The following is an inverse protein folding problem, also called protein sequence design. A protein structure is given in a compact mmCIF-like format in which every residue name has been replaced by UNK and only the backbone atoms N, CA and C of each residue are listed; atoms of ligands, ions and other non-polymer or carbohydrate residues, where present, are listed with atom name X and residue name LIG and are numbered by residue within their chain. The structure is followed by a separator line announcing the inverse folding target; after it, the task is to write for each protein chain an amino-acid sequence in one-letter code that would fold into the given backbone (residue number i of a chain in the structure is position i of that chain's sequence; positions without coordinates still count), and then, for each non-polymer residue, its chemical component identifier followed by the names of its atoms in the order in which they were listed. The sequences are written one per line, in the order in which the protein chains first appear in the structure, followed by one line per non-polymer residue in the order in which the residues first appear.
data_IF_871927444028
#
_entry.id   IF_871927444028
#
_cell.length_a   1.000
_cell.length_b   1.000
_cell.length_c   1.000
_cell.angle_alpha   90.00
_cell.angle_beta   90.00
_cell.angle_gamma   90.00
#
_symmetry.space_group_name_H-M   'P 1'
#
loop_
_entity.id
_entity.type
_entity.pdbx_description
1 polymer ?
#
# COMPACT_ATOMS: atom_id res chain seq x y z
N UNK A 1 61.05 -30.11 -15.53
CA UNK A 1 60.33 -29.22 -14.73
C UNK A 1 59.82 -27.87 -15.60
N UNK A 2 58.87 -28.14 -15.63
CA UNK A 2 57.83 -26.58 -16.28
C UNK A 2 57.39 -25.98 -15.03
N UNK A 3 57.58 -24.90 -14.43
CA UNK A 3 56.56 -23.86 -13.32
C UNK A 3 55.27 -23.55 -13.99
N UNK A 4 54.70 -23.76 -13.55
CA UNK A 4 53.33 -23.21 -13.28
C UNK A 4 53.44 -22.23 -13.04
N UNK A 5 52.99 -20.57 -13.34
CA UNK A 5 53.01 -19.58 -12.86
C UNK A 5 51.78 -19.34 -11.98
N UNK A 6 51.38 -19.35 -10.77
CA UNK A 6 50.08 -18.89 -9.70
C UNK A 6 50.10 -17.30 -10.15
N UNK A 7 49.16 -17.03 -11.26
CA UNK A 7 48.35 -15.71 -11.32
C UNK A 7 46.97 -16.08 -10.48
N UNK A 8 47.26 -15.69 -9.59
CA UNK A 8 45.69 -16.04 -8.93
C UNK A 8 45.14 -15.25 -9.89
N UNK A 9 43.53 -15.15 -10.38
CA UNK A 9 42.66 -13.88 -10.84
C UNK A 9 41.79 -14.45 -9.81
N UNK A 10 42.24 -13.63 -8.77
CA UNK A 10 40.87 -13.52 -7.43
C UNK A 10 39.99 -12.55 -8.30
N UNK A 11 39.60 -12.84 -9.45
CA UNK A 11 38.08 -11.75 -9.53
C UNK A 11 37.79 -12.25 -7.84
N UNK A 12 37.38 -11.10 -7.37
CA UNK A 12 36.93 -10.42 -6.17
C UNK A 12 35.39 -10.26 -6.48
N UNK A 13 34.42 -11.52 -6.74
CA UNK A 13 32.96 -11.12 -6.90
C UNK A 13 32.77 -10.11 -5.61
N UNK A 14 32.66 -9.13 -6.23
CA UNK A 14 32.36 -7.75 -5.91
C UNK A 14 30.96 -7.90 -6.37
N UNK A 15 30.10 -9.14 -5.64
CA UNK A 15 28.63 -8.86 -5.30
C UNK A 15 28.55 -7.72 -5.02
N UNK A 16 27.56 -6.40 -5.84
CA UNK A 16 27.48 -5.25 -5.52
C UNK A 16 26.19 -5.64 -4.16
N UNK A 17 27.01 -4.96 -3.55
CA UNK A 17 25.68 -4.71 -2.13
C UNK A 17 24.13 -4.33 -2.82
N UNK A 18 23.22 -4.71 -3.15
CA UNK A 18 22.17 -4.35 -4.05
C UNK A 18 21.08 -3.62 -2.70
N UNK A 19 21.41 -2.71 -3.36
CA UNK A 19 20.42 -1.43 -2.36
C UNK A 19 19.05 -2.01 -2.04
N UNK A 20 18.78 -1.98 -1.25
CA UNK A 20 17.73 -2.62 -0.64
C UNK A 20 16.03 -1.65 -1.89
N UNK A 21 15.08 -2.69 -2.43
CA UNK A 21 13.98 -1.74 -3.32
C UNK A 21 13.01 -2.81 -3.79
N UNK A 22 12.25 -2.19 -4.00
CA UNK A 22 11.06 -3.01 -4.68
C UNK A 22 11.70 -3.56 -5.86
N UNK A 23 11.01 -4.93 -6.30
CA UNK A 23 11.57 -5.72 -7.08
C UNK A 23 10.08 -5.58 -8.02
N UNK A 24 10.46 -5.63 -9.27
CA UNK A 24 9.34 -6.06 -10.24
C UNK A 24 9.37 -7.31 -10.59
N UNK A 25 7.99 -7.57 -11.44
CA UNK A 25 7.14 -8.75 -12.50
C UNK A 25 8.43 -9.51 -12.69
N UNK A 26 9.15 -8.72 -13.32
CA UNK A 26 10.29 -8.98 -14.35
C UNK A 26 11.40 -9.64 -13.39
N UNK A 27 11.23 -9.44 -11.94
CA UNK A 27 13.04 -9.92 -11.19
C UNK A 27 13.65 -8.65 -11.07
N UNK A 28 13.78 -7.34 -11.85
CA UNK A 28 14.28 -6.27 -12.12
C UNK A 28 14.31 -5.35 -10.82
N UNK A 29 14.93 -4.90 -10.18
CA UNK A 29 14.69 -3.65 -9.47
C UNK A 29 13.54 -2.37 -9.87
N UNK A 30 12.89 -2.11 -9.56
CA UNK A 30 11.93 -1.11 -9.71
C UNK A 30 11.62 0.21 -8.89
N UNK A 31 11.71 1.43 -9.56
CA UNK A 31 11.28 2.54 -8.32
C UNK A 31 10.27 2.38 -7.49
N UNK A 32 8.93 1.82 -8.38
CA UNK A 32 7.82 1.59 -7.68
C UNK A 32 6.95 0.70 -8.62
N UNK A 33 5.84 -0.35 -7.82
CA UNK A 33 5.29 -1.24 -8.49
C UNK A 33 3.49 -0.99 -7.80
N UNK A 34 2.19 -1.55 -8.44
CA UNK A 34 0.92 -1.57 -7.80
C UNK A 34 0.54 -2.62 -8.21
N UNK A 35 0.86 -3.55 -7.29
CA UNK A 35 -0.67 -5.11 -7.52
C UNK A 35 -2.14 -4.96 -7.38
N UNK A 36 -3.13 -5.29 -7.89
CA UNK A 36 -4.40 -5.48 -7.77
C UNK A 36 -4.44 -6.74 -8.12
N UNK A 37 -4.49 -7.29 -6.79
CA UNK A 37 -5.10 -8.86 -6.40
C UNK A 37 -6.38 -8.90 -6.74
N UNK A 38 -7.09 -9.93 -7.34
CA UNK A 38 -8.20 -9.98 -8.15
C UNK A 38 -9.25 -10.46 -7.52
N UNK A 39 -10.65 -10.44 -6.93
CA UNK A 39 -11.67 -11.04 -6.24
C UNK A 39 -11.53 -12.66 -6.75
N UNK A 40 -11.46 -13.61 -6.03
CA UNK A 40 -12.10 -14.98 -6.71
C UNK A 40 -12.74 -14.85 -6.90
N UNK A 41 -13.14 -15.71 -8.25
CA UNK A 41 -14.55 -15.70 -9.28
C UNK A 41 -14.59 -15.00 -9.92
N UNK A 42 -13.96 -13.69 -9.86
CA UNK A 42 -13.85 -12.61 -11.21
C UNK A 42 -13.41 -12.73 -12.49
N UNK A 43 -13.47 -14.38 -12.75
CA UNK A 43 -13.75 -14.82 -14.41
C UNK A 43 -13.78 -16.23 -14.30
N UNK A 44 -13.96 -16.72 -15.59
CA UNK A 44 -14.09 -18.66 -16.22
C UNK A 44 -12.95 -18.89 -15.12
N UNK A 45 -13.19 -19.92 -15.48
CA UNK A 45 -11.72 -21.25 -14.88
C UNK A 45 -11.06 -21.31 -13.58
N UNK A 46 -10.30 -22.56 -13.27
CA UNK A 46 -10.07 -22.87 -12.15
C UNK A 46 -9.20 -21.42 -11.48
N UNK A 47 -8.44 -21.11 -12.23
CA UNK A 47 -7.07 -20.48 -11.86
C UNK A 47 -7.89 -18.98 -11.59
N UNK A 48 -9.31 -18.28 -11.88
CA UNK A 48 -10.15 -17.16 -11.42
C UNK A 48 -10.65 -17.65 -10.52
N UNK A 49 -10.91 -18.95 -9.75
CA UNK A 49 -11.46 -19.05 -9.18
C UNK A 49 -10.46 -19.63 -7.70
N UNK A 50 -9.60 -19.78 -7.62
CA UNK A 50 -8.59 -19.45 -6.73
C UNK A 50 -8.55 -18.14 -6.19
N UNK A 51 -8.41 -16.98 -6.56
CA UNK A 51 -7.91 -15.72 -5.99
C UNK A 51 -6.64 -15.44 -5.90
N UNK A 52 -5.89 -16.32 -6.41
CA UNK A 52 -4.56 -15.81 -6.37
C UNK A 52 -3.86 -15.11 -7.61
N UNK A 53 -4.71 -14.95 -8.76
CA UNK A 53 -4.49 -13.67 -9.88
C UNK A 53 -4.27 -12.33 -9.17
N UNK A 54 -3.62 -11.68 -10.02
CA UNK A 54 -3.37 -10.31 -9.83
C UNK A 54 -2.90 -9.83 -11.48
N UNK A 55 -3.32 -8.17 -11.35
CA UNK A 55 -2.62 -7.50 -12.25
C UNK A 55 -1.88 -6.74 -11.64
N UNK A 56 -0.64 -6.51 -12.53
CA UNK A 56 0.95 -5.46 -11.82
C UNK A 56 0.59 -4.36 -12.91
N UNK A 57 1.53 -3.34 -12.57
CA UNK A 57 2.15 -2.03 -12.76
C UNK A 57 3.43 -2.07 -12.09
N UNK A 58 4.49 -1.22 -13.04
CA UNK A 58 5.59 -0.36 -12.58
C UNK A 58 5.24 0.89 -13.79
N UNK A 59 6.44 1.77 -13.82
CA UNK A 59 6.47 2.65 -14.56
C UNK A 59 6.72 2.15 -15.76
N UNK A 60 7.47 1.31 -16.08
CA UNK A 60 7.23 0.93 -17.51
C UNK A 60 6.78 -0.10 -18.32
N UNK A 61 5.56 -0.49 -17.19
CA UNK A 61 4.58 -1.52 -17.93
C UNK A 61 3.56 -1.08 -19.01
N UNK A 62 3.64 0.72 -18.86
CA UNK A 62 2.47 1.06 -19.82
C UNK A 62 0.87 1.10 -19.49
N UNK A 63 0.68 0.62 -18.43
CA UNK A 63 -0.81 0.42 -18.14
C UNK A 63 -0.66 -1.02 -17.23
N UNK A 64 -1.77 -1.48 -17.09
CA UNK A 64 -1.82 -2.99 -16.22
C UNK A 64 -1.86 -4.01 -17.13
N UNK A 65 -0.59 -5.32 -16.67
CA UNK A 65 -0.91 -6.58 -17.00
C UNK A 65 -1.29 -7.38 -16.04
N UNK A 66 -0.97 -8.77 -16.64
CA UNK A 66 -1.42 -9.83 -15.99
C UNK A 66 -0.49 -9.86 -14.78
N UNK A 67 -0.35 -10.46 -13.95
CA UNK A 67 1.10 -10.95 -12.97
C UNK A 67 1.64 -11.56 -13.91
N UNK A 68 3.39 -12.10 -13.22
CA UNK A 68 3.95 -13.47 -14.02
C UNK A 68 3.70 -14.65 -13.55
N UNK A 69 2.76 -14.75 -12.34
CA UNK A 69 2.18 -15.83 -11.72
C UNK A 69 1.15 -15.55 -10.46
N UNK A 70 0.99 -16.36 -9.65
CA UNK A 70 -0.22 -16.48 -8.66
C UNK A 70 0.72 -15.56 -7.64
N UNK A 71 0.29 -14.95 -6.65
CA UNK A 71 0.18 -13.65 -5.70
C UNK A 71 1.08 -14.10 -4.59
N UNK A 72 0.65 -15.76 -4.49
CA UNK A 72 1.18 -16.55 -3.38
C UNK A 72 2.85 -17.14 -4.00
N UNK A 73 3.15 -16.73 -5.02
CA UNK A 73 4.43 -17.22 -5.39
C UNK A 73 5.33 -16.42 -4.85
N UNK A 74 6.85 -16.77 -4.45
CA UNK A 74 8.02 -15.74 -4.63
C UNK A 74 8.58 -15.27 -5.45
N UNK A 75 8.13 -15.42 -6.41
CA UNK A 75 8.37 -15.22 -7.71
C UNK A 75 8.01 -13.69 -8.47
N UNK A 76 6.95 -13.90 -8.04
CA UNK A 76 6.20 -12.35 -8.52
C UNK A 76 6.75 -10.82 -7.58
N UNK A 77 6.11 -9.69 -8.15
CA UNK A 77 6.58 -8.96 -7.42
C UNK A 77 7.24 -8.44 -6.16
N UNK A 78 5.62 -8.87 -5.27
CA UNK A 78 5.56 -8.66 -3.46
C UNK A 78 6.18 -9.42 -3.15
N UNK A 79 6.48 -11.20 -3.47
CA UNK A 79 7.37 -12.20 -3.15
C UNK A 79 8.62 -11.77 -3.22
N UNK A 80 9.13 -11.59 -4.30
CA UNK A 80 10.49 -10.84 -4.35
C UNK A 80 10.99 -9.88 -3.63
N UNK A 81 10.45 -8.80 -3.68
CA UNK A 81 10.57 -7.90 -2.38
C UNK A 81 10.86 -7.74 -1.15
N UNK A 82 9.73 -8.88 -0.84
CA UNK A 82 9.81 -8.95 0.66
C UNK A 82 11.14 -10.10 0.91
N UNK A 83 11.89 -10.93 -0.43
CA UNK A 83 12.22 -12.11 0.20
C UNK A 83 13.56 -11.91 0.65
N UNK A 84 13.77 -10.31 1.44
CA UNK A 84 15.60 -10.23 1.81
C UNK A 84 14.76 -9.87 3.45
N UNK A 85 13.46 -9.56 3.37
CA UNK A 85 12.86 -9.99 5.17
C UNK A 85 12.82 -11.25 5.79
N UNK A 86 13.10 -12.09 5.44
CA UNK A 86 12.92 -13.56 5.33
C UNK A 86 14.54 -14.04 5.43
N UNK A 87 15.45 -13.88 4.61
CA UNK A 87 16.45 -14.31 4.38
C UNK A 87 17.59 -13.95 5.16
N UNK A 88 17.57 -12.61 5.45
CA UNK A 88 18.81 -11.36 5.60
C UNK A 88 18.19 -10.55 6.87
N UNK A 89 17.23 -10.67 7.16
CA UNK A 89 16.75 -9.85 8.44
C UNK A 89 17.52 -9.54 9.19
N UNK A 90 19.30 -10.21 9.60
CA UNK A 90 20.25 -9.74 10.44
C UNK A 90 20.63 -8.48 10.46
N UNK A 91 20.44 -8.22 9.07
CA UNK A 91 21.12 -6.83 8.55
C UNK A 91 20.65 -5.88 8.15
N UNK A 92 18.98 -6.00 8.77
CA UNK A 92 18.31 -5.37 7.73
C UNK A 92 17.70 -4.24 9.19
N UNK A 93 16.85 -2.89 9.22
CA UNK A 93 15.63 -2.66 9.91
C UNK A 93 14.24 -3.18 8.88
N UNK A 94 13.31 -3.47 10.04
CA UNK A 94 12.23 -3.52 9.40
C UNK A 94 10.79 -3.15 10.34
N UNK A 95 9.49 -3.05 10.12
CA UNK A 95 8.65 -2.56 10.80
C UNK A 95 7.50 -3.31 10.15
N UNK A 96 6.66 -3.80 11.05
CA UNK A 96 5.63 -5.13 9.79
C UNK A 96 4.11 -4.10 10.73
N UNK A 97 3.51 -3.55 9.97
CA UNK A 97 2.30 -3.24 10.75
C UNK A 97 0.77 -3.49 10.27
N UNK A 98 -0.40 -4.21 10.91
CA UNK A 98 -1.34 -4.57 10.47
C UNK A 98 -2.31 -4.10 11.66
N UNK A 99 -3.43 -4.05 11.57
CA UNK A 99 -4.16 -3.79 12.54
C UNK A 99 -4.86 -4.84 12.63
N UNK A 100 -5.14 -5.84 11.76
CA UNK A 100 -5.70 -7.48 11.76
C UNK A 100 -4.23 -8.59 11.36
N UNK A 101 -3.19 -8.13 12.34
CA UNK A 101 -1.54 -8.84 12.02
C UNK A 101 -1.81 -10.45 11.99
N UNK A 102 -1.12 -10.96 11.29
CA UNK A 102 -0.97 -12.56 11.50
C UNK A 102 -1.13 -13.28 12.79
N UNK A 103 -2.06 -14.31 12.96
CA UNK A 103 -1.97 -14.91 13.94
C UNK A 103 -0.77 -15.32 14.73
N UNK A 104 0.47 -15.61 13.88
CA UNK A 104 1.69 -16.05 14.25
C UNK A 104 2.37 -14.99 15.23
N UNK A 105 2.04 -13.69 15.36
CA UNK A 105 2.47 -12.72 15.83
C UNK A 105 2.22 -12.41 17.66
N UNK A 106 1.17 -12.94 18.00
CA UNK A 106 1.01 -12.83 19.25
C UNK A 106 0.05 -11.52 19.79
N UNK A 107 0.22 -10.32 18.78
CA UNK A 107 -0.50 -9.41 18.74
C UNK A 107 -2.25 -9.69 18.58
N UNK A 108 -3.10 -8.72 19.78
CA UNK A 108 -4.67 -9.02 19.77
C UNK A 108 -5.01 -7.86 18.47
N UNK A 109 -6.04 -7.79 18.19
CA UNK A 109 -6.13 -6.83 17.47
C UNK A 109 -7.15 -5.90 18.27
N UNK A 110 -6.12 -4.29 18.11
CA UNK A 110 -7.04 -3.50 19.04
C UNK A 110 -7.27 -2.56 18.36
N UNK A 111 -8.82 -2.14 18.98
CA UNK A 111 -9.83 -1.18 18.21
C UNK A 111 -8.78 0.18 18.27
N UNK A 112 -8.07 0.64 19.41
CA UNK A 112 -7.56 1.72 19.52
C UNK A 112 -6.81 2.56 18.60
N UNK A 113 -6.35 1.26 17.61
CA UNK A 113 -5.12 1.54 16.31
C UNK A 113 -5.70 2.06 15.52
N UNK A 114 -4.81 2.84 14.54
CA UNK A 114 -5.55 3.21 13.07
C UNK A 114 -5.98 2.27 12.76
N UNK A 115 -6.30 2.42 11.28
CA UNK A 115 -6.97 1.05 10.11
C UNK A 115 -5.71 0.75 9.28
N UNK A 116 -4.54 0.39 9.79
CA UNK A 116 -3.29 0.86 8.96
C UNK A 116 -2.54 -0.32 8.25
N UNK A 117 -2.04 -0.74 7.14
CA UNK A 117 -0.93 -1.84 7.47
C UNK A 117 0.07 -1.63 6.24
N UNK A 118 1.10 -2.14 6.70
CA UNK A 118 2.33 -2.10 5.55
C UNK A 118 3.63 -2.18 5.73
N UNK A 119 4.59 -1.79 5.29
CA UNK A 119 5.77 -2.93 5.75
C UNK A 119 6.72 -1.88 4.93
N UNK A 120 7.88 -1.85 6.15
CA UNK A 120 9.03 -0.69 6.07
C UNK A 120 10.27 -2.07 6.10
N UNK A 121 10.70 -1.69 5.08
CA UNK A 121 12.47 -2.58 4.77
C UNK A 121 13.06 -2.05 4.50
N UNK A 122 14.41 -1.44 5.31
CA UNK A 122 15.67 -0.55 5.59
C UNK A 122 17.09 -1.20 5.18
N UNK A 123 17.69 -1.12 4.12
CA UNK A 123 19.36 -1.11 4.35
C UNK A 123 19.52 0.93 4.88
N UNK A 124 21.05 0.40 5.25
CA UNK A 124 21.96 2.06 5.46
C UNK A 124 22.00 2.75 4.90
N UNK A 125 20.87 2.70 3.34
CA UNK A 125 21.31 3.63 2.05
C UNK A 125 19.83 3.93 1.71
N UNK A 126 18.97 2.90 2.14
CA UNK A 126 17.77 3.26 2.23
C UNK A 126 16.93 2.03 1.97
N UNK A 127 15.40 2.29 1.25
CA UNK A 127 14.85 0.55 1.22
C UNK A 127 13.36 0.93 0.38
N UNK A 128 12.37 0.61 0.70
CA UNK A 128 11.10 0.70 0.67
C UNK A 128 9.56 0.88 1.07
N UNK A 129 8.46 1.12 1.36
CA UNK A 129 7.42 1.15 1.80
C UNK A 129 6.24 0.57 0.96
N UNK A 130 5.63 -0.72 1.80
CA UNK A 130 4.55 -1.39 0.81
C UNK A 130 3.55 -1.23 1.38
N UNK A 131 2.60 -0.29 0.89
CA UNK A 131 1.25 0.44 2.03
C UNK A 131 0.32 -0.73 1.26
N UNK A 132 -0.32 -1.20 1.81
CA UNK A 132 -1.14 -2.52 1.48
C UNK A 132 -3.12 -2.75 1.94
N UNK A 133 -3.89 -3.33 1.51
CA UNK A 133 -4.93 -3.21 2.02
C UNK A 133 -5.25 -5.20 2.90
N UNK A 134 -4.64 -5.94 2.58
CA UNK A 134 -4.44 -7.26 2.76
C UNK A 134 -4.07 -7.25 4.70
N UNK A 135 -5.20 -8.04 5.28
CA UNK A 135 -5.30 -8.48 6.67
C UNK A 135 -4.81 -9.65 6.79
N UNK A 136 -4.01 -9.60 7.80
CA UNK A 136 -2.99 -10.80 8.33
C UNK A 136 -1.30 -11.33 7.40
N UNK A 137 -0.82 -10.07 6.86
CA UNK A 137 0.13 -9.80 5.97
C UNK A 137 0.43 -8.66 6.51
N UNK A 138 2.20 -9.13 6.14
CA UNK A 138 2.58 -10.13 5.55
C UNK A 138 3.29 -11.29 7.10
N UNK A 139 3.28 -12.61 7.07
CA UNK A 139 4.09 -13.56 8.07
C UNK A 139 4.95 -12.45 8.57
N UNK A 140 5.45 -12.79 10.42
CA UNK A 140 6.33 -12.16 10.68
C UNK A 140 7.87 -13.05 10.20
N UNK A 141 8.82 -12.70 10.64
CA UNK A 141 9.90 -13.02 10.08
C UNK A 141 10.44 -14.11 10.90
N UNK A 142 9.90 -14.87 11.99
CA UNK A 142 10.02 -15.96 12.53
C UNK A 142 9.01 -17.00 11.89
N UNK A 143 8.31 -16.87 10.87
CA UNK A 143 7.90 -17.73 9.82
C UNK A 143 9.15 -18.54 8.66
N UNK A 144 10.23 -17.87 8.61
CA UNK A 144 11.58 -17.62 7.59
C UNK A 144 10.75 -17.84 6.29
N UNK A 145 9.56 -17.31 5.88
CA UNK A 145 9.31 -17.70 4.54
C UNK A 145 7.87 -16.60 4.14
N UNK A 146 7.86 -16.15 2.87
CA UNK A 146 6.60 -15.36 2.62
C UNK A 146 6.34 -16.27 1.88
N UNK A 147 4.30 -15.96 2.12
CA UNK A 147 3.02 -16.51 2.30
C UNK A 147 2.19 -15.68 1.96
N UNK A 148 0.94 -16.15 1.00
CA UNK A 148 -0.14 -14.95 0.87
C UNK A 148 -1.09 -15.98 2.03
N UNK A 149 -1.73 -14.90 2.79
CA UNK A 149 -2.98 -15.71 3.86
C UNK A 149 -4.03 -15.98 2.88
N UNK A 150 -4.63 -17.65 3.81
CA UNK A 150 -5.46 -17.72 3.25
C UNK A 150 -7.36 -17.05 3.02
N UNK A 151 -7.34 -16.13 4.10
CA UNK A 151 -8.46 -14.98 3.89
C UNK A 151 -8.25 -14.18 3.32
N UNK A 152 -7.60 -13.63 2.62
CA UNK A 152 -7.17 -12.47 1.43
C UNK A 152 -7.49 -13.06 0.08
N UNK A 153 -7.88 -14.66 -0.33
CA UNK A 153 -8.02 -15.49 -1.52
C UNK A 153 -9.56 -14.35 -1.97
N UNK A 154 -10.22 -14.18 -1.75
CA UNK A 154 -11.34 -14.37 -1.61
C UNK A 154 -11.67 -12.81 -1.86
N UNK A 155 -11.33 -11.73 -1.83
CA UNK A 155 -11.74 -10.17 -2.52
C UNK A 155 -11.10 -9.98 -3.13
N UNK A 156 -10.63 -8.53 -3.79
CA UNK A 156 -9.67 -7.92 -4.53
C UNK A 156 -8.98 -7.40 -3.01
N UNK A 157 -7.47 -6.71 -3.43
CA UNK A 157 -6.58 -6.23 -3.10
C UNK A 157 -5.63 -5.65 -3.64
N UNK A 158 -5.04 -4.02 -2.80
CA UNK A 158 -3.92 -3.30 -3.75
C UNK A 158 -3.13 -3.53 -2.74
N UNK A 159 -1.63 -3.63 -3.21
CA UNK A 159 -0.60 -2.94 -2.14
C UNK A 159 0.50 -1.97 -3.76
N UNK A 160 0.82 -0.77 -3.02
CA UNK A 160 1.97 -0.06 -3.51
C UNK A 160 3.38 0.10 -3.04
N UNK A 161 4.18 -0.82 -3.87
CA UNK A 161 5.46 -0.54 -3.32
C UNK A 161 6.24 0.38 -3.74
N UNK A 162 6.90 1.61 -2.79
CA UNK A 162 7.72 2.32 -3.48
C UNK A 162 9.27 2.35 -3.22
N UNK A 163 10.16 2.76 -3.85
CA UNK A 163 11.51 2.46 -3.00
C UNK A 163 11.90 3.99 -2.75
N UNK A 164 12.04 4.27 -2.01
CA UNK A 164 12.85 5.39 -1.32
C UNK A 164 14.47 5.79 -0.57
N UNK A 165 14.91 7.02 -0.90
CA UNK A 165 16.25 7.05 0.19
C UNK A 165 16.25 7.37 1.38
N UNK A 166 17.15 6.65 2.29
CA UNK A 166 16.82 6.39 4.00
C UNK A 166 16.54 7.96 4.19
N UNK A 167 16.80 9.32 3.53
CA UNK A 167 16.72 10.57 4.13
C UNK A 167 15.02 10.83 4.32
N UNK A 168 13.85 9.48 3.26
CA UNK A 168 12.71 9.96 3.57
C UNK A 168 11.90 9.28 4.79
N UNK A 169 12.96 8.36 5.04
CA UNK A 169 11.94 7.56 6.34
C UNK A 169 11.92 8.45 7.76
N UNK A 170 12.78 9.39 8.14
CA UNK A 170 12.13 10.03 8.75
C UNK A 170 10.73 10.79 8.74
N UNK A 171 10.52 11.14 7.57
CA UNK A 171 9.00 11.60 6.74
C UNK A 171 8.31 10.66 7.03
N UNK A 172 8.56 9.48 6.59
CA UNK A 172 7.36 8.29 7.04
C UNK A 172 6.96 7.65 8.21
N UNK A 173 8.32 7.48 9.00
CA UNK A 173 8.02 7.56 10.14
C UNK A 173 7.22 8.46 11.07
N UNK A 174 6.94 9.75 10.94
CA UNK A 174 6.74 10.84 11.57
C UNK A 174 4.92 10.61 10.60
N UNK A 175 4.38 10.11 9.75
CA UNK A 175 3.16 10.07 8.74
C UNK A 175 2.72 8.72 10.01
N UNK A 176 3.47 7.43 10.17
CA UNK A 176 3.42 6.86 10.95
C UNK A 176 3.13 6.50 12.48
N UNK A 177 3.21 8.11 13.13
CA UNK A 177 2.55 8.62 14.17
C UNK A 177 1.54 8.81 14.45
N UNK A 178 0.82 9.55 13.11
CA UNK A 178 -0.44 10.24 12.87
C UNK A 178 -1.04 8.53 12.65
N UNK A 179 -0.43 7.47 11.99
CA UNK A 179 -1.65 6.61 11.51
C UNK A 179 -1.68 5.90 13.25
N UNK A 180 -0.44 5.74 14.22
CA UNK A 180 -0.83 4.84 14.66
C UNK A 180 -1.16 4.05 15.27
N UNK A 181 -0.67 2.92 14.11
CA UNK A 181 -0.37 1.66 13.49
C UNK A 181 -0.39 -0.02 14.47
N UNK A 182 -0.74 -0.62 14.58
CA UNK A 182 -0.50 -2.08 15.12
C UNK A 182 1.01 -2.56 14.81
N UNK A 183 1.70 -2.16 15.24
CA UNK A 183 3.19 -3.12 14.76
C UNK A 183 3.25 -4.38 15.20
N UNK A 184 3.33 -5.38 14.95
CA UNK A 184 3.66 -7.01 15.23
C UNK A 184 4.86 -7.37 15.18
N UNK A 185 5.98 -6.96 14.34
CA UNK A 185 7.39 -7.53 14.25
C UNK A 185 7.63 -6.21 13.66
N UNK A 186 8.84 -6.34 14.22
CA UNK A 186 9.92 -5.42 14.32
C UNK A 186 11.38 -5.36 14.53
N UNK A 187 12.33 -4.69 13.68
CA UNK A 187 13.66 -4.76 14.18
C UNK A 187 14.31 -3.13 13.93
N UNK A 188 14.80 -2.71 14.93
CA UNK A 188 15.13 -1.53 14.63
C UNK A 188 16.36 -1.19 15.91
N UNK A 189 17.60 -1.86 15.25
CA UNK A 189 19.24 -1.51 16.12
C UNK A 189 19.10 0.00 16.16
N UNK A 190 20.22 0.68 17.69
CA UNK A 190 20.51 1.91 17.95
C UNK A 190 21.16 2.92 16.69
N UNK A 191 21.83 1.99 15.70
CA UNK A 191 22.29 2.58 14.49
C UNK A 191 21.42 3.19 13.76
N UNK A 192 20.18 2.76 13.58
CA UNK A 192 18.96 2.83 12.53
C UNK A 192 18.53 3.88 13.46
N UNK A 193 17.73 3.32 14.76
CA UNK A 193 17.24 4.20 15.44
C UNK A 193 17.16 5.78 15.99
N UNK A 194 18.62 5.93 16.00
CA UNK A 194 19.17 7.57 15.65
C UNK A 194 19.21 8.50 14.26
N UNK A 195 18.81 7.36 12.94
CA UNK A 195 18.66 7.52 11.79
C UNK A 195 17.04 8.04 10.90
N UNK A 196 16.45 7.35 12.07
CA UNK A 196 15.07 7.00 12.02
C UNK A 196 14.20 7.54 13.02
N UNK A 197 14.61 8.16 14.06
CA UNK A 197 13.92 7.98 15.81
C UNK A 197 11.72 8.24 15.52
N UNK A 198 11.39 8.57 14.65
CA UNK A 198 9.77 8.08 14.59
C UNK A 198 9.77 6.95 14.36
N UNK A 199 10.37 6.29 13.57
CA UNK A 199 10.31 4.33 13.24
C UNK A 199 10.37 4.11 14.96
N UNK A 200 11.77 4.51 15.78
CA UNK A 200 11.25 4.05 16.75
C UNK A 200 10.25 4.65 18.01
N UNK A 201 9.72 6.14 18.04
CA UNK A 201 8.53 6.08 18.50
C UNK A 201 7.35 5.32 17.65
N UNK A 202 7.42 5.14 16.72
CA UNK A 202 6.16 4.12 16.30
C UNK A 202 5.98 2.99 17.12
N UNK A 203 7.39 2.07 16.70
CA UNK A 203 7.61 0.63 17.60
C UNK A 203 7.05 0.82 19.03
N UNK A 204 7.66 1.88 19.70
CA UNK A 204 6.75 2.27 21.29
C UNK A 204 5.89 2.37 21.45
N UNK A 205 5.00 2.97 20.27
CA UNK A 205 3.77 2.50 20.90
C UNK A 205 3.04 4.51 20.77
N UNK A 206 4.10 5.23 20.65
CA UNK A 206 4.21 7.07 20.52
C UNK A 206 3.31 7.51 19.18
N UNK A 207 2.25 8.43 19.42
CA UNK A 207 1.39 8.97 18.45
C UNK A 207 1.42 10.41 18.79
N UNK A 208 0.77 10.90 17.76
CA UNK A 208 0.44 12.66 17.81
C UNK A 208 -0.32 12.54 19.10
N UNK A 209 0.20 13.69 20.09
CA UNK A 209 -0.52 14.29 21.46
C UNK A 209 -1.41 15.37 21.19
N UNK A 210 -1.34 16.04 20.04
CA UNK A 210 -1.51 17.84 19.85
C UNK A 210 -2.04 17.65 18.67
N UNK A 211 -3.15 18.77 18.20
CA UNK A 211 -3.22 18.62 16.48
C UNK A 211 -2.53 19.66 15.90
N UNK A 212 -1.98 19.80 14.76
CA UNK A 212 -3.24 19.15 14.19
C UNK A 212 -3.52 18.17 13.43
N UNK A 213 -4.78 16.95 14.63
CA UNK A 213 -4.79 15.87 13.69
C UNK A 213 -4.38 15.48 12.53
N UNK A 214 -4.09 15.82 11.70
CA UNK A 214 -3.67 15.40 9.64
C UNK A 214 -2.08 15.71 9.93
N UNK A 215 -1.67 15.15 8.94
CA UNK A 215 -0.73 15.61 8.32
C UNK A 215 -0.29 15.06 6.78
N UNK A 216 0.25 16.40 5.99
CA UNK A 216 0.61 15.59 4.37
C UNK A 216 2.30 16.21 4.41
N UNK A 217 2.64 15.12 3.78
CA UNK A 217 4.37 15.02 3.68
C UNK A 217 4.69 15.05 1.83
N UNK A 218 4.99 15.58 1.51
CA UNK A 218 5.80 15.09 0.05
C UNK A 218 7.41 14.64 0.26
N UNK A 219 7.30 12.98 -0.62
CA UNK A 219 8.18 12.00 -0.39
C UNK A 219 8.65 12.13 -1.83
N UNK A 220 10.12 11.81 -1.97
CA UNK A 220 10.59 11.78 -3.15
C UNK A 220 11.21 10.04 -3.07
N UNK A 221 10.44 9.39 -3.94
CA UNK A 221 11.65 7.86 -4.47
C UNK A 221 12.69 8.03 -5.02
N UNK A 222 13.24 6.52 -4.88
CA UNK A 222 15.19 6.47 -5.53
C UNK A 222 15.04 7.39 -6.76
N UNK A 223 14.18 7.18 -7.74
CA UNK A 223 14.14 7.20 -9.13
C UNK A 223 13.78 9.06 -9.40
N UNK A 224 13.69 9.55 -8.60
CA UNK A 224 12.89 10.93 -8.35
C UNK A 224 11.59 10.92 -8.41
N UNK A 225 10.50 10.09 -8.64
CA UNK A 225 9.33 10.15 -8.91
C UNK A 225 8.55 10.67 -7.61
N UNK A 226 7.74 11.35 -7.37
CA UNK A 226 6.94 12.30 -5.78
C UNK A 226 5.71 11.69 -6.05
N UNK A 227 5.88 11.33 -4.29
CA UNK A 227 4.41 10.60 -3.92
C UNK A 227 4.31 11.98 -2.71
N UNK A 228 3.00 12.41 -2.75
CA UNK A 228 2.33 12.89 -1.56
C UNK A 228 1.38 11.86 -0.24
N UNK A 229 2.30 11.43 1.09
CA UNK A 229 1.37 11.13 2.03
C UNK A 229 0.58 11.73 2.60
N UNK A 230 -0.69 11.11 3.17
CA UNK A 230 -1.38 11.81 3.51
C UNK A 230 -1.90 11.35 4.60
N UNK A 231 -1.71 11.61 6.29
CA UNK A 231 -2.38 10.17 7.41
C UNK A 231 -2.87 11.48 8.13
N UNK A 232 -4.11 11.07 8.97
CA UNK A 232 -5.38 11.06 10.10
C UNK A 232 -4.74 10.21 11.32
N UNK A 233 -5.21 10.60 12.48
CA UNK A 233 -4.84 10.05 13.42
C UNK A 233 -6.59 9.84 13.53
N UNK A 234 -6.79 9.34 14.78
CA UNK A 234 -8.15 8.96 15.12
C UNK A 234 -8.91 10.02 15.96
N UNK A 235 -8.59 11.11 16.26
CA UNK A 235 -9.23 12.41 16.26
C UNK A 235 -9.62 13.94 15.40
N UNK A 236 -9.14 13.29 14.26
CA UNK A 236 -9.36 14.00 12.84
C UNK A 236 -10.99 14.46 12.81
N UNK A 237 -11.85 13.58 13.21
CA UNK A 237 -13.16 13.78 13.37
C UNK A 237 -14.04 13.65 12.37
N UNK A 238 -13.46 13.40 11.26
CA UNK A 238 -14.22 13.04 9.83
C UNK A 238 -13.52 11.85 9.02
N UNK A 239 -14.01 11.58 7.90
CA UNK A 239 -13.23 10.54 6.64
C UNK A 239 -12.59 11.25 6.23
N UNK A 240 -11.19 10.44 5.90
CA UNK A 240 -10.26 10.80 5.29
C UNK A 240 -9.95 11.55 3.87
N UNK A 241 -11.18 10.97 3.15
CA UNK A 241 -11.79 11.31 1.64
C UNK A 241 -12.19 12.90 1.82
N UNK A 242 -13.60 12.77 2.48
CA UNK A 242 -14.26 14.49 1.72
C UNK A 242 -13.76 15.45 3.19
N UNK A 243 -13.31 14.55 4.53
CA UNK A 243 -12.91 15.65 5.36
C UNK A 243 -11.86 16.34 5.52
N UNK A 244 -10.75 15.74 4.14
CA UNK A 244 -9.81 16.52 3.90
C UNK A 244 -9.55 16.33 2.58
N UNK A 245 -8.68 14.97 1.55
CA UNK A 245 -7.94 14.69 0.77
C UNK A 245 -8.45 15.42 -0.45
N UNK A 246 -10.37 15.31 -0.77
CA UNK A 246 -10.50 16.21 -1.99
C UNK A 246 -10.02 17.82 -2.06
N UNK A 247 -10.37 18.52 -1.03
CA UNK A 247 -10.17 19.61 -1.30
C UNK A 247 -8.57 19.90 -0.87
N UNK A 248 -8.03 18.92 -0.12
CA UNK A 248 -6.52 19.83 -0.29
C UNK A 248 -5.49 19.11 -1.87
N UNK A 249 -5.97 18.02 -2.36
CA UNK A 249 -6.18 17.71 -3.70
C UNK A 249 -6.21 18.46 -5.02
N UNK A 250 -7.45 19.59 -4.48
CA UNK A 250 -8.07 20.42 -5.59
C UNK A 250 -8.99 19.72 -6.87
N UNK A 251 -9.76 18.84 -6.37
CA UNK A 251 -10.20 17.46 -7.30
C UNK A 251 -11.42 16.84 -6.63
N UNK A 252 -12.16 16.71 -7.37
CA UNK A 252 -13.18 15.42 -7.38
C UNK A 252 -12.54 14.00 -7.39
N UNK A 253 -13.45 13.41 -6.17
CA UNK A 253 -12.28 11.73 -6.35
C UNK A 253 -13.58 11.20 -6.19
N UNK A 254 -13.11 9.78 -7.04
CA UNK A 254 -13.97 8.50 -6.92
C UNK A 254 -13.20 7.64 -6.26
N UNK A 255 -13.83 7.11 -4.97
CA UNK A 255 -12.79 6.23 -4.21
C UNK A 255 -13.53 5.15 -4.12
N UNK A 256 -13.24 3.96 -4.37
CA UNK A 256 -13.02 2.69 -3.90
C UNK A 256 -12.61 1.89 -2.38
N UNK A 257 -13.06 1.83 -1.52
CA UNK A 257 -13.14 1.11 -0.62
C UNK A 257 -13.75 -0.49 -0.23
N UNK A 258 -14.17 -1.03 0.68
CA UNK A 258 -14.85 -2.03 1.25
C UNK A 258 -16.18 -1.49 1.66
N UNK A 259 -17.11 -1.93 0.79
CA UNK A 259 -18.32 -1.49 0.61
C UNK A 259 -19.62 -2.42 1.74
N UNK A 260 -18.49 -3.85 2.51
CA UNK A 260 -19.33 -4.67 3.10
C UNK A 260 -19.01 -4.20 4.55
N UNK A 261 -19.06 -3.17 4.63
CA UNK A 261 -18.86 -2.67 6.32
C UNK A 261 -20.09 -2.19 6.91
N UNK A 262 -20.41 -2.11 8.53
CA UNK A 262 -21.70 -1.42 8.52
C UNK A 262 -21.11 0.35 8.60
N UNK A 263 -22.38 1.16 8.37
CA UNK A 263 -22.10 2.61 8.68
C UNK A 263 -21.07 2.98 7.33
N UNK A 264 -21.06 2.32 6.48
CA UNK A 264 -20.82 2.92 4.62
C UNK A 264 -21.53 4.47 4.87
N UNK A 265 -20.42 5.49 4.91
CA UNK A 265 -20.82 6.99 4.30
C UNK A 265 -20.78 6.89 3.03
N UNK A 266 -21.84 7.86 2.54
CA UNK A 266 -22.54 7.97 1.55
C UNK A 266 -21.66 9.04 0.56
N UNK A 267 -21.51 9.04 -0.86
CA UNK A 267 -20.84 9.86 -1.68
C UNK A 267 -21.59 11.44 -1.32
N UNK A 268 -20.34 12.10 -0.76
CA UNK A 268 -20.24 13.39 -0.25
C UNK A 268 -19.90 14.80 -1.58
N UNK A 269 -20.95 15.53 -1.84
CA UNK A 269 -21.25 16.63 -2.48
C UNK A 269 -21.75 18.03 -1.84
N UNK A 270 -21.25 17.82 -0.39
CA UNK A 270 -21.74 19.12 0.15
C UNK A 270 -20.69 20.35 0.40
N UNK A 271 -19.38 19.87 -0.53
CA UNK A 271 -18.31 20.78 -0.53
C UNK A 271 -18.19 21.24 -2.04
N UNK A 272 -17.27 21.72 -2.72
CA UNK A 272 -16.83 21.88 -3.75
C UNK A 272 -16.10 20.95 -4.65
N UNK A 273 -15.12 19.91 -3.62
CA UNK A 273 -14.64 18.75 -4.06
C UNK A 273 -15.82 18.17 -3.33
N UNK A 274 -15.92 16.78 -4.97
CA UNK A 274 -17.08 16.00 -4.34
C UNK A 274 -16.17 14.64 -4.47
N UNK A 275 -16.76 13.62 -3.41
CA UNK A 275 -16.61 12.83 -3.27
C UNK A 275 -17.10 11.24 -3.28
N UNK A 276 -17.53 10.19 -4.75
CA UNK A 276 -18.06 10.20 -4.99
C UNK A 276 -17.62 8.26 -5.13
N UNK A 277 -18.66 7.11 -4.42
CA UNK A 277 -18.21 5.46 -4.12
C UNK A 277 -18.04 5.36 -5.23
N UNK A 278 -17.09 4.86 -5.70
CA UNK A 278 -17.10 3.77 -6.39
C UNK A 278 -17.82 2.36 -6.70
N UNK A 279 -18.57 1.74 -7.58
CA UNK A 279 -19.64 0.73 -7.26
C UNK A 279 -19.06 -0.39 -7.57
N UNK A 280 -18.71 -0.07 -9.07
CA UNK A 280 -18.20 -1.32 -9.94
C UNK A 280 -16.61 -0.78 -10.40
N UNK A 281 -15.96 -1.59 -10.68
CA UNK A 281 -14.73 -1.38 -10.88
C UNK A 281 -14.31 -2.71 -12.41
N UNK A 282 -13.67 -2.04 -13.09
CA UNK A 282 -13.74 -3.08 -14.70
C UNK A 282 -12.42 -2.78 -14.99
N UNK A 283 -10.95 -3.71 -15.02
CA UNK A 283 -10.33 -3.86 -16.24
C UNK A 283 -10.67 -3.49 -17.51
N UNK A 284 -10.11 -1.84 -18.54
CA UNK A 284 -10.26 -2.46 -19.79
C UNK A 284 -10.16 -3.42 -20.76
N UNK A 285 -10.88 -3.57 -21.57
CA UNK A 285 -10.47 -4.77 -22.91
C UNK A 285 -9.06 -4.62 -23.34
N UNK A 286 -8.02 -5.93 -23.22
CA UNK A 286 -8.46 -7.39 -23.29
C UNK A 286 -8.04 -7.36 -21.62
N UNK A 287 -7.66 -6.50 -20.73
CA UNK A 287 -6.95 -6.42 -19.43
C UNK A 287 -7.33 -6.74 -18.59
N UNK A 288 -8.64 -7.22 -18.38
CA UNK A 288 -9.49 -8.42 -16.97
C UNK A 288 -10.90 -8.19 -17.06
N UNK A 289 -11.13 -8.54 -15.38
CA UNK A 289 -12.44 -8.57 -15.25
C UNK A 289 -13.40 -7.39 -14.66
N UNK A 290 -14.87 -7.42 -14.74
CA UNK A 290 -14.90 -6.66 -13.89
C UNK A 290 -15.78 -7.22 -12.60
N UNK A 291 -16.25 -6.65 -11.58
CA UNK A 291 -16.29 -6.97 -10.13
C UNK A 291 -16.98 -6.18 -9.43
N UNK A 292 -18.16 -6.26 -8.38
CA UNK A 292 -18.71 -5.44 -7.86
C UNK A 292 -17.30 -4.94 -6.61
N UNK A 293 -17.75 -3.14 -6.17
CA UNK A 293 -17.37 -2.84 -5.08
C UNK A 293 -17.35 -3.67 -3.67
N UNK A 294 -18.19 -4.25 -3.36
CA UNK A 294 -18.93 -5.36 -2.46
C UNK A 294 -17.80 -6.86 -2.40
N UNK A 295 -16.80 -6.83 -3.44
CA UNK A 295 -16.10 -7.93 -3.87
C UNK A 295 -14.79 -7.48 -3.44
N UNK A 296 -14.48 -6.09 -3.02
CA UNK A 296 -13.15 -5.88 -3.05
C UNK A 296 -12.73 -5.01 -1.83
N UNK A 297 -11.91 -5.44 -1.25
CA UNK A 297 -11.30 -5.12 0.32
C UNK A 297 -9.70 -3.93 -0.45
N UNK A 298 -9.68 -3.80 -1.73
CA UNK A 298 -8.40 -2.38 -2.37
C UNK A 298 -9.22 -1.16 -1.54
N UNK A 299 -8.06 -0.36 -0.98
CA UNK A 299 -8.36 1.16 -0.93
C UNK A 299 -7.25 2.02 -2.01
N UNK A 300 -8.21 2.28 -2.74
CA UNK A 300 -7.66 3.70 -3.72
C UNK A 300 -8.15 4.61 -4.09
N UNK A 301 -8.41 6.19 -4.37
CA UNK A 301 -9.32 6.88 -5.13
C UNK A 301 -8.27 7.52 -6.33
N UNK A 302 -9.32 8.03 -7.22
CA UNK A 302 -8.67 8.05 -8.91
C UNK A 302 -9.39 9.83 -8.80
N UNK A 303 -8.88 10.67 -9.73
CA UNK A 303 -9.55 12.31 -10.05
C UNK A 303 -10.03 11.50 -11.25
N UNK A 304 -11.10 11.88 -11.42
CA UNK A 304 -11.93 12.20 -12.54
C UNK A 304 -11.33 12.96 -13.78
N UNK A 305 -11.08 14.28 -13.39
CA UNK A 305 -9.88 15.13 -14.09
C UNK A 305 -8.84 15.53 -13.18
N UNK A 306 -8.04 15.99 -14.08
CA UNK A 306 -6.21 15.77 -13.65
C UNK A 306 -5.78 14.52 -12.64
N UNK A 307 -4.57 14.36 -12.76
CA UNK A 307 -3.78 13.47 -12.62
C UNK A 307 -3.44 12.48 -11.82
N UNK A 308 -4.59 12.50 -9.95
CA UNK A 308 -3.98 12.56 -9.09
C UNK A 308 -4.98 10.97 -9.01
N UNK A 309 -3.92 9.69 -8.14
CA UNK A 309 -4.25 8.41 -8.13
C UNK A 309 -3.95 8.60 -6.33
N UNK A 310 -4.55 7.72 -5.66
CA UNK A 310 -4.21 7.71 -4.67
C UNK A 310 -3.94 6.27 -3.95
N UNK A 311 -3.22 5.41 -3.25
CA UNK A 311 -3.67 4.12 -2.66
C UNK A 311 -3.31 3.77 -1.48
N UNK A 312 -4.01 3.60 -0.61
CA UNK A 312 -4.00 3.41 0.64
C UNK A 312 -4.84 2.39 1.44
N UNK A 313 -5.19 2.35 2.69
CA UNK A 313 -5.55 0.98 3.39
C UNK A 313 -7.10 1.74 3.97
N UNK A 314 -7.50 2.92 4.11
CA UNK A 314 -8.59 3.60 5.07
C UNK A 314 -10.03 3.20 3.78
N UNK A 315 -10.60 2.91 4.55
CA UNK A 315 -12.47 2.40 4.56
C UNK A 315 -12.85 3.69 4.84
N UNK A 316 -14.14 3.92 3.90
CA UNK A 316 -15.29 5.27 4.42
C UNK A 316 -16.40 4.75 4.82
N UNK A 317 -16.60 4.70 6.32
CA UNK A 317 -17.25 4.40 7.17
C UNK A 317 -17.26 4.84 8.42
N UNK A 318 -18.45 4.96 9.27
CA UNK A 318 -18.27 5.64 10.59
C UNK A 318 -17.29 5.66 11.50
N UNK A 319 -17.01 4.17 11.91
CA UNK A 319 -16.04 3.67 12.27
C UNK A 319 -14.58 4.77 11.87
N UNK A 320 -14.59 4.39 11.05
CA UNK A 320 -13.10 4.81 10.58
C UNK A 320 -13.02 6.66 10.11
N UNK A 321 -14.00 7.13 10.71
CA UNK A 321 -13.78 8.63 11.42
C UNK A 321 -12.93 8.68 12.18
N UNK A 322 -13.37 7.73 13.27
CA UNK A 322 -12.19 7.34 14.55
C UNK A 322 -11.21 6.78 14.72
N UNK A 323 -10.58 6.14 13.63
CA UNK A 323 -9.58 5.52 13.57
C UNK A 323 -8.50 6.51 12.54
N UNK A 324 -7.23 6.15 13.20
CA UNK A 324 -6.21 6.30 12.17
C UNK A 324 -5.80 6.11 10.99
N UNK A 325 -5.03 6.58 10.01
CA UNK A 325 -4.75 5.93 8.50
C UNK A 325 -4.43 6.42 7.38
N UNK A 326 -4.22 6.28 6.22
CA UNK A 326 -3.88 7.03 5.33
C UNK A 326 -3.85 7.05 3.74
N UNK A 327 -2.90 7.48 3.21
CA UNK A 327 -3.05 7.04 1.77
C UNK A 327 -1.71 7.57 1.16
N UNK A 328 -1.12 7.22 0.08
CA UNK A 328 0.26 7.59 -0.48
C UNK A 328 -0.59 7.90 -2.46
N UNK A 329 -0.68 9.54 -2.49
CA UNK A 329 -1.23 9.90 -3.39
C UNK A 329 0.10 10.31 -4.56
N UNK A 330 -0.13 10.07 -5.85
CA UNK A 330 0.72 10.67 -6.98
C UNK A 330 -0.02 11.17 -8.12
N UNK A 331 1.12 12.24 -8.49
CA UNK A 331 0.51 12.74 -10.23
C UNK A 331 1.37 12.15 -11.55
N UNK A 332 1.44 10.67 -11.61
CA UNK A 332 1.86 10.20 -12.28
C UNK A 332 1.17 9.95 -13.34
N UNK A 333 1.33 10.07 -14.66
CA UNK A 333 0.88 10.02 -15.80
C UNK A 333 0.06 8.50 -16.30
N UNK A 334 1.26 7.33 -16.06
CA UNK A 334 0.83 6.53 -15.78
C UNK A 334 -0.18 5.00 -14.81
N UNK A 335 0.09 6.05 -13.77
CA UNK A 335 -0.70 5.79 -12.65
C UNK A 335 -1.94 5.99 -13.18
N UNK A 336 -2.22 7.06 -13.18
CA UNK A 336 -3.60 7.95 -13.54
C UNK A 336 -4.33 6.88 -15.05
N UNK A 337 -3.91 7.34 -16.02
CA UNK A 337 -4.46 6.38 -17.15
C UNK A 337 -4.63 5.03 -16.96
N UNK A 338 -3.98 4.38 -16.03
CA UNK A 338 -4.22 2.64 -15.88
C UNK A 338 -5.83 2.68 -14.72
N UNK A 339 -5.90 4.06 -13.75
CA UNK A 339 -6.47 3.83 -12.54
C UNK A 339 -8.01 4.26 -12.84
N UNK A 340 -8.06 5.42 -14.08
CA UNK A 340 -8.93 6.44 -13.87
C UNK A 340 -10.21 5.22 -15.20
N UNK A 341 -9.76 4.58 -15.88
CA UNK A 341 -10.59 3.76 -16.28
C UNK A 341 -10.90 2.67 -15.61
N UNK A 342 -10.69 2.32 -14.65
CA UNK A 342 -11.10 0.88 -13.81
C UNK A 342 -12.19 1.41 -13.07
N UNK A 343 -12.52 2.35 -12.76
CA UNK A 343 -14.02 2.87 -12.40
C UNK A 343 -15.21 2.78 -13.57
N UNK A 344 -15.62 1.99 -13.40
CA UNK A 344 -16.99 1.45 -14.30
C UNK A 344 -18.04 1.94 -13.93
N UNK A 345 -19.09 2.16 -12.68
CA UNK A 345 -19.75 3.06 -11.60
C UNK A 345 -19.38 3.03 -10.11
N UNK A 346 -20.43 4.33 -10.58
CA UNK A 346 -20.20 4.89 -9.15
C UNK A 346 -21.42 5.88 -8.52
N UNK A 347 -21.50 5.45 -7.18
CA UNK A 347 -22.88 6.51 -6.83
C UNK A 347 -23.17 7.84 -6.61
N UNK A 348 -23.60 7.98 -7.76
CA UNK A 348 -23.78 9.68 -7.44
C UNK A 348 -24.27 10.07 -6.06
N UNK A 349 -24.15 11.37 -5.82
CA UNK A 349 -25.05 11.89 -4.62
C UNK A 349 -26.31 12.15 -4.47
N UNK A 350 -26.76 11.85 -3.74
CA UNK A 350 -28.43 11.51 -3.84
C UNK A 350 -29.11 13.19 -4.36
N UNK A 351 -29.97 13.36 -5.52
CA UNK A 351 -30.79 14.51 -5.33
C UNK A 351 -31.21 14.69 -4.30
N UNK A 352 -31.68 16.04 -3.80
CA UNK A 352 -32.34 16.21 -2.51
C UNK A 352 -33.57 15.82 -3.36
N UNK A 353 -34.54 15.06 -2.94
CA UNK A 353 -35.41 14.95 -3.38
C UNK A 353 -36.65 15.84 -2.84
N UNK A 354 -36.59 17.27 -3.23
CA UNK A 354 -37.85 18.36 -2.77
C UNK A 354 -39.17 17.52 -3.07
N UNK A 355 -39.42 16.98 -2.38
CA UNK A 355 -41.24 16.65 -1.83
C UNK A 355 -41.67 17.91 -2.31
N UNK A 356 -41.75 18.38 -3.30
CA UNK A 356 -42.60 20.03 -3.93
C UNK A 356 -43.76 18.89 -2.94
N UNK A 357 -44.85 19.76 -2.03
CA UNK A 357 -45.75 19.60 -1.07
C UNK A 357 -46.88 19.22 -1.57
#
# INVERSE_FOLDING_TARGET
MATLNPMLLAALLWVPVRTLTCYGDSGQPVDWFVVYKLPAQSGPGKAAQSGLRYKYMDKDSGGWRDGAGSINSSAGAVGRSLLPLYQNASQLAFLLYNDQPPKPSGAQDLSSRGHTKGVLLLDQEGGFWLVHSVPRFPPPTSSAAYSWPFNAQTYGQTLLCVSFPLTQFWKIGRQLTYTYPLVYDHKLDVAFAQKVPYLEDVVKGHHVLHGPWNSSVTLTSKAGDTFQSFAKFGKFGDDLYSGWLAEALGSNLQVQFWQNSHGILPSNCSRDQHVLDVTQIAFPEPAGPAFSATEDHSKWCVAPEGPWVCVGDMNRNLREEQRGGGTLCAQLPALWKAFQPLVKAWKPCGENRTFFP
#
